data_IF_572063261750
#
_entry.id   IF_572063261750
#
_cell.length_a   1.000
_cell.length_b   1.000
_cell.length_c   1.000
_cell.angle_alpha   90.00
_cell.angle_beta   90.00
_cell.angle_gamma   90.00
#
_symmetry.space_group_name_H-M   'P 1'
#
loop_
_entity.id
_entity.type
_entity.pdbx_description
1 polymer ?
#
# COMPACT_ATOMS: atom_id res chain seq x y z
N UNK A 1 14.01 0.00 2.05
CA UNK A 1 13.74 0.91 0.64
C UNK A 1 12.61 0.41 -0.09
N UNK A 2 11.43 1.48 -0.23
CA UNK A 2 10.52 1.07 -0.96
C UNK A 2 11.00 1.14 -2.32
N UNK A 3 10.24 0.19 -2.74
CA UNK A 3 10.38 0.30 -4.83
C UNK A 3 8.97 0.82 -5.16
N UNK A 4 9.23 2.08 -6.07
CA UNK A 4 8.22 2.90 -6.46
C UNK A 4 7.19 1.80 -7.42
N UNK A 5 5.61 1.65 -7.48
CA UNK A 5 5.08 1.31 -8.90
C UNK A 5 4.11 2.13 -8.35
N UNK A 6 3.62 2.24 -9.85
CA UNK A 6 2.43 2.96 -10.26
C UNK A 6 1.09 1.67 -9.81
N UNK A 7 -0.22 2.44 -9.32
CA UNK A 7 -1.24 1.50 -8.66
C UNK A 7 -1.82 0.64 -9.97
N UNK A 8 -1.94 0.84 -10.93
CA UNK A 8 -1.82 -0.09 -12.40
C UNK A 8 -1.28 -1.56 -12.56
N UNK A 9 0.28 -0.72 -12.62
CA UNK A 9 1.50 -2.35 -12.40
C UNK A 9 0.89 -2.63 -11.37
N UNK A 10 1.11 -2.48 -10.16
CA UNK A 10 0.56 -3.23 -8.71
C UNK A 10 -0.81 -4.12 -8.77
N UNK A 11 -1.39 -3.96 -9.84
CA UNK A 11 -2.45 -4.67 -9.95
C UNK A 11 -2.69 -5.45 -10.83
N UNK A 12 -2.11 -4.85 -12.02
CA UNK A 12 -1.51 -6.16 -12.89
C UNK A 12 -1.07 -7.34 -12.44
N UNK A 13 0.20 -7.58 -11.15
CA UNK A 13 1.12 -8.03 -11.05
C UNK A 13 0.44 -8.76 -9.91
N UNK A 14 -0.58 -8.31 -8.62
CA UNK A 14 -1.25 -8.79 -7.98
C UNK A 14 -2.32 -10.26 -8.54
N UNK A 15 -2.89 -9.44 -9.57
CA UNK A 15 -3.95 -9.92 -10.56
C UNK A 15 -3.26 -11.34 -10.95
N UNK A 16 -2.29 -11.21 -11.40
CA UNK A 16 -1.27 -12.61 -11.99
C UNK A 16 -0.97 -13.36 -11.26
N UNK A 17 -0.61 -13.30 -10.11
CA UNK A 17 -0.49 -14.31 -8.89
C UNK A 17 -1.35 -14.35 -8.49
N UNK A 18 -2.77 -13.77 -8.14
CA UNK A 18 -4.13 -13.82 -7.41
C UNK A 18 -5.48 -13.83 -8.21
N UNK A 19 -5.39 -14.82 -9.46
CA UNK A 19 -6.62 -14.93 -10.37
C UNK A 19 -7.82 -14.42 -9.59
N UNK A 20 -8.05 -14.78 -8.16
CA UNK A 20 -9.58 -14.89 -7.73
C UNK A 20 -10.02 -13.37 -7.51
N UNK A 21 -9.03 -12.52 -7.08
CA UNK A 21 -9.11 -11.38 -6.51
C UNK A 21 -9.74 -10.48 -7.84
N UNK A 22 -11.51 -9.88 -7.13
CA UNK A 22 -11.92 -8.42 -8.04
C UNK A 22 -11.04 -7.35 -7.90
N UNK A 23 -10.55 -7.47 -9.66
CA UNK A 23 -9.85 -5.90 -10.28
C UNK A 23 -10.68 -4.57 -9.38
N UNK A 24 -11.56 -4.53 -9.32
CA UNK A 24 -12.30 -3.01 -8.77
C UNK A 24 -12.40 -3.12 -7.54
N UNK A 25 -12.49 -3.92 -6.68
CA UNK A 25 -12.34 -3.97 -5.03
C UNK A 25 -10.57 -3.31 -4.79
N UNK A 26 -10.15 -4.31 -5.17
CA UNK A 26 -8.70 -3.89 -5.25
C UNK A 26 -8.19 -2.50 -5.53
N UNK A 27 -8.72 -2.28 -6.67
CA UNK A 27 -8.28 -0.99 -7.38
C UNK A 27 -8.91 0.42 -5.87
N UNK A 28 -10.27 0.07 -5.76
CA UNK A 28 -10.40 1.16 -4.78
C UNK A 28 -10.29 1.08 -3.64
N UNK A 29 -9.69 -0.52 -2.79
CA UNK A 29 -9.04 -0.48 -1.43
C UNK A 29 -7.54 -0.01 -1.59
N UNK A 30 -7.18 0.58 -2.83
CA UNK A 30 -5.84 0.84 -2.83
C UNK A 30 -6.21 2.51 -2.96
N UNK A 31 -7.08 3.22 -3.80
CA UNK A 31 -7.47 4.55 -3.97
C UNK A 31 -7.83 5.13 -2.81
N UNK A 32 -8.31 4.03 -1.58
CA UNK A 32 -8.70 4.98 -0.78
C UNK A 32 -7.87 4.82 0.20
N UNK A 33 -6.75 3.95 0.11
CA UNK A 33 -5.35 4.22 1.17
C UNK A 33 -4.61 5.20 0.82
N UNK A 34 -4.71 5.54 -0.87
CA UNK A 34 -3.82 6.37 -1.02
C UNK A 34 -4.08 7.61 -0.33
N UNK A 35 -5.52 8.05 -0.95
CA UNK A 35 -6.08 9.08 0.05
C UNK A 35 -5.92 9.34 1.36
N UNK A 36 -6.01 8.62 1.89
CA UNK A 36 -5.98 8.65 3.69
C UNK A 36 -4.28 9.00 3.64
N UNK A 37 -3.36 7.83 3.52
CA UNK A 37 -1.63 8.42 3.35
C UNK A 37 -1.90 10.14 3.02
N UNK A 38 -2.20 10.18 1.46
CA UNK A 38 -1.93 11.94 1.29
C UNK A 38 -2.87 13.04 2.21
N UNK A 39 -3.92 12.55 2.88
CA UNK A 39 -3.92 13.08 3.72
C UNK A 39 -3.70 13.67 4.77
N UNK A 40 -2.57 13.02 5.62
CA UNK A 40 -1.70 12.98 6.54
C UNK A 40 -1.99 12.45 7.31
N UNK A 41 -2.98 11.10 7.12
CA UNK A 41 -3.74 10.02 8.08
C UNK A 41 -2.58 8.88 8.66
N UNK A 42 -1.63 8.64 9.71
CA UNK A 42 -0.90 7.94 10.26
C UNK A 42 -1.07 6.67 10.69
N UNK A 43 -0.68 5.65 11.24
CA UNK A 43 -0.76 4.30 12.15
C UNK A 43 -0.79 4.82 13.80
N UNK A 44 -1.42 4.12 13.84
CA UNK A 44 -1.83 4.13 15.52
C UNK A 44 -0.16 4.30 16.24
N UNK A 45 1.00 3.49 15.93
CA UNK A 45 2.14 4.07 15.94
C UNK A 45 3.03 5.25 15.91
N UNK A 46 2.18 6.29 14.85
CA UNK A 46 2.55 7.58 14.23
C UNK A 46 3.65 7.31 13.15
N UNK A 47 3.81 6.06 12.26
CA UNK A 47 3.92 6.39 11.53
C UNK A 47 3.78 6.44 10.11
N UNK A 48 4.15 6.93 8.75
CA UNK A 48 3.51 7.17 7.59
C UNK A 48 2.61 5.52 7.10
N UNK A 49 1.51 5.58 6.73
CA UNK A 49 0.67 4.44 5.97
C UNK A 49 1.08 3.56 4.52
N UNK A 50 1.75 2.34 4.85
CA UNK A 50 1.92 1.75 3.98
C UNK A 50 0.78 1.40 2.74
N UNK A 51 0.47 1.90 1.93
CA UNK A 51 -0.70 2.06 1.13
C UNK A 51 -0.81 0.92 0.54
N UNK A 52 -0.10 0.03 0.61
CA UNK A 52 -0.40 -1.38 -0.34
C UNK A 52 -0.57 -2.19 0.54
N UNK A 53 0.03 -2.27 1.72
CA UNK A 53 -0.47 -3.09 2.98
C UNK A 53 -1.93 -2.84 3.38
N UNK A 54 -1.95 -1.46 3.46
CA UNK A 54 -3.08 -1.05 3.61
C UNK A 54 -4.35 -1.18 3.50
N UNK A 55 -4.15 -1.45 2.18
CA UNK A 55 -5.10 -1.76 1.26
C UNK A 55 -5.79 -3.67 1.42
N UNK A 56 -5.17 -3.96 2.17
CA UNK A 56 -5.59 -5.33 2.64
C UNK A 56 -5.94 -5.61 4.09
N UNK A 57 -4.79 -4.87 4.95
CA UNK A 57 -5.05 -5.05 6.33
C UNK A 57 -5.27 -4.12 7.20
N UNK A 58 -5.92 -3.08 6.03
CA UNK A 58 -6.32 -1.55 7.27
C UNK A 58 -5.31 -0.84 7.43
N UNK A 59 -5.62 0.46 7.75
CA UNK A 59 -4.97 1.70 7.68
C UNK A 59 -3.82 1.77 8.49
N UNK A 60 -2.22 1.06 8.36
CA UNK A 60 -1.25 0.95 9.45
C UNK A 60 -0.39 1.20 8.57
N UNK A 61 0.97 0.77 9.29
CA UNK A 61 2.38 1.31 8.44
C UNK A 61 3.24 -0.33 8.23
N UNK A 62 4.60 0.15 7.25
CA UNK A 62 4.56 -1.06 7.09
C UNK A 62 5.56 -2.48 8.25
N UNK A 63 5.86 -1.43 9.30
CA UNK A 63 6.22 -2.00 10.22
C UNK A 63 5.17 -3.06 11.12
N UNK A 64 3.59 -2.29 11.50
CA UNK A 64 3.05 -2.99 11.92
C UNK A 64 2.15 -4.19 11.24
N UNK A 65 2.12 -3.90 9.85
CA UNK A 65 1.45 -5.50 8.72
C UNK A 65 2.66 -6.26 9.17
N UNK A 66 4.44 -6.00 8.76
CA UNK A 66 4.91 -7.21 8.32
C UNK A 66 5.81 -7.46 9.69
N UNK A 67 5.89 -7.01 10.72
CA UNK A 67 6.90 -7.18 11.84
C UNK A 67 8.11 -6.45 11.49
N UNK A 68 8.36 -5.90 10.22
CA UNK A 68 9.72 -5.54 9.85
C UNK A 68 9.99 -3.92 10.19
N UNK A 69 11.44 -3.76 10.65
CA UNK A 69 11.49 -2.66 11.28
C UNK A 69 11.65 -1.21 9.56
N UNK A 70 12.17 -2.15 8.66
CA UNK A 70 12.37 -1.17 7.07
C UNK A 70 12.50 -2.34 6.18
N UNK A 71 11.71 -1.72 4.94
CA UNK A 71 11.07 -2.14 3.67
C UNK A 71 13.29 -2.69 3.16
N UNK A 72 12.72 -3.92 2.44
CA UNK A 72 13.77 -4.42 2.05
C UNK A 72 12.96 -4.90 0.48
N UNK A 73 13.49 -4.00 -0.13
CA UNK A 73 12.79 -3.67 -1.98
C UNK A 73 11.34 -4.05 -1.71
N UNK A 74 11.05 -4.07 -0.85
CA UNK A 74 8.89 -4.03 -1.26
C UNK A 74 8.54 -3.02 -1.66
N UNK A 75 7.46 -3.24 -2.16
CA UNK A 75 6.65 -1.65 -3.51
C UNK A 75 5.70 -1.28 -2.64
N UNK A 76 6.00 -0.03 -2.59
CA UNK A 76 4.61 1.20 -2.18
C UNK A 76 4.54 1.79 -3.58
N UNK A 77 3.46 2.22 -3.87
CA UNK A 77 2.43 3.35 -4.62
C UNK A 77 3.35 4.59 -4.54
N UNK A 78 3.95 4.92 -5.77
CA UNK A 78 4.92 6.19 -5.98
C UNK A 78 4.06 7.45 -5.99
N UNK A 79 2.99 7.52 -5.69
CA UNK A 79 2.02 8.65 -5.12
C UNK A 79 2.16 8.78 -3.52
N UNK A 80 2.50 8.11 -3.03
CA UNK A 80 2.32 7.86 -2.00
C UNK A 80 3.79 8.19 -1.59
N UNK A 81 4.92 7.85 -2.00
CA UNK A 81 6.35 8.68 -1.91
C UNK A 81 6.93 9.97 -2.00
N UNK A 82 5.78 10.40 -2.71
CA UNK A 82 5.89 11.56 -3.49
C UNK A 82 5.45 13.05 -2.00
N UNK A 83 4.85 12.38 -1.24
CA UNK A 83 4.72 12.80 -0.29
C UNK A 83 5.39 14.10 0.80
#
# INVERSE_FOLDING_TARGET
MFVPITIEDYVERHLAANPGVDREDLVERLRYALASARAGERCACGNPIWVIGSAEAGLSCFTCITGEAVPSDDYEIADALDV
#
